data_IF_489624422129
#
_entry.id   IF_489624422129
#
_cell.length_a   1.000
_cell.length_b   1.000
_cell.length_c   1.000
_cell.angle_alpha   90.00
_cell.angle_beta   90.00
_cell.angle_gamma   90.00
#
_symmetry.space_group_name_H-M   'P 1'
#
loop_
_entity.id
_entity.type
_entity.pdbx_description
1 polymer ?
#
# COMPACT_ATOMS: atom_id res chain seq x y z
N UNK A 1 -32.20 11.16 -34.82
CA UNK A 1 -31.18 10.97 -34.33
C UNK A 1 -30.45 9.42 -33.51
N UNK A 2 -29.43 8.74 -34.55
CA UNK A 2 -29.36 7.37 -33.87
C UNK A 2 -28.87 7.44 -32.50
N UNK A 3 -29.36 6.50 -32.10
CA UNK A 3 -28.94 6.16 -30.39
C UNK A 3 -27.90 5.01 -31.02
N UNK A 4 -26.80 4.95 -31.55
CA UNK A 4 -25.79 3.76 -31.34
C UNK A 4 -25.65 2.75 -30.40
N UNK A 5 -26.56 1.72 -30.18
CA UNK A 5 -25.95 1.08 -28.70
C UNK A 5 -24.87 0.61 -28.69
N UNK A 6 -24.32 1.34 -28.11
CA UNK A 6 -22.91 0.95 -27.35
C UNK A 6 -23.07 -0.18 -26.91
N UNK A 7 -22.86 -1.18 -27.81
CA UNK A 7 -22.41 -2.89 -27.93
C UNK A 7 -21.50 -2.72 -26.58
N UNK A 8 -21.50 -2.56 -25.48
CA UNK A 8 -20.28 -3.04 -24.01
C UNK A 8 -20.22 -4.47 -24.59
N UNK A 9 -19.14 -4.96 -25.30
CA UNK A 9 -18.57 -6.53 -25.58
C UNK A 9 -18.73 -6.81 -24.24
N UNK A 10 -19.42 -7.64 -23.63
CA UNK A 10 -18.67 -8.15 -22.29
C UNK A 10 -17.47 -9.54 -22.75
N UNK A 11 -16.13 -8.97 -22.57
CA UNK A 11 -15.23 -9.58 -22.96
C UNK A 11 -15.02 -10.59 -22.09
N UNK A 12 -15.47 -11.98 -22.15
CA UNK A 12 -15.72 -13.03 -20.92
C UNK A 12 -14.04 -13.32 -21.15
N UNK A 13 -13.53 -12.38 -19.78
CA UNK A 13 -12.19 -13.45 -19.68
C UNK A 13 -12.43 -14.47 -18.64
N UNK A 14 -12.78 -15.60 -19.08
CA UNK A 14 -12.26 -17.34 -18.22
C UNK A 14 -10.40 -17.07 -18.05
N UNK A 15 -10.04 -17.10 -17.14
CA UNK A 15 -8.19 -17.45 -16.75
C UNK A 15 -8.34 -18.93 -16.43
N UNK A 16 -7.67 -19.69 -16.64
CA UNK A 16 -7.29 -20.79 -16.10
C UNK A 16 -6.46 -20.88 -15.31
N UNK A 17 -7.00 -21.73 -13.88
CA UNK A 17 -5.57 -21.68 -12.95
C UNK A 17 -6.26 -23.22 -12.40
N UNK A 18 -4.91 -24.07 -11.92
CA UNK A 18 -5.03 -25.12 -11.65
C UNK A 18 -5.95 -25.06 -10.15
N UNK A 19 -6.24 -26.67 -10.04
CA UNK A 19 -7.15 -26.69 -9.06
C UNK A 19 -6.38 -26.38 -7.65
N UNK A 20 -4.87 -27.07 -7.54
CA UNK A 20 -4.16 -26.93 -6.96
C UNK A 20 -4.18 -25.19 -6.34
N UNK A 21 -3.94 -24.49 -7.50
CA UNK A 21 -4.01 -22.89 -6.98
C UNK A 21 -5.21 -22.35 -7.07
N UNK A 22 -6.46 -22.89 -7.26
CA UNK A 22 -8.18 -22.93 -6.45
C UNK A 22 -7.30 -22.81 -5.18
N UNK A 23 -7.28 -24.19 -5.05
CA UNK A 23 -7.06 -24.58 -3.00
C UNK A 23 -6.67 -23.83 -2.49
N UNK A 24 -4.91 -23.40 -2.84
CA UNK A 24 -4.27 -22.40 -2.34
C UNK A 24 -5.10 -20.90 -2.14
N UNK A 25 -5.57 -20.31 -2.83
CA UNK A 25 -6.28 -19.42 -3.08
C UNK A 25 -7.58 -19.43 -2.32
N UNK A 26 -8.08 -20.21 -1.73
CA UNK A 26 -9.20 -20.11 -0.75
C UNK A 26 -8.97 -20.82 0.51
N UNK A 27 -7.67 -21.42 0.79
CA UNK A 27 -7.06 -21.65 1.63
C UNK A 27 -6.88 -19.76 2.31
N UNK A 28 -5.52 -19.23 1.20
CA UNK A 28 -5.51 -17.93 1.97
C UNK A 28 -6.47 -17.02 1.89
N UNK A 29 -7.75 -16.73 1.40
CA UNK A 29 -9.14 -16.01 1.88
C UNK A 29 -9.72 -16.42 2.78
N UNK A 30 -9.34 -17.51 3.55
CA UNK A 30 -9.93 -17.82 4.65
C UNK A 30 -9.07 -17.48 5.77
N UNK A 31 -7.81 -17.24 5.68
CA UNK A 31 -6.61 -17.00 6.99
C UNK A 31 -6.88 -15.40 6.68
N UNK A 32 -7.05 -14.64 5.71
CA UNK A 32 -6.59 -13.51 5.17
C UNK A 32 -7.47 -12.22 5.91
N UNK A 33 -7.01 -11.23 6.62
CA UNK A 33 -7.88 -10.61 7.58
C UNK A 33 -7.90 -8.66 6.25
N UNK A 34 -6.90 -8.99 5.89
CA UNK A 34 -6.89 -7.33 5.33
C UNK A 34 -8.06 -7.50 3.49
N UNK A 35 -8.77 -6.58 3.78
CA UNK A 35 -10.10 -6.55 2.80
C UNK A 35 -9.46 -6.87 1.34
N UNK A 36 -8.21 -5.83 1.03
CA UNK A 36 -7.64 -5.06 0.05
C UNK A 36 -7.27 -6.86 -0.69
N UNK A 37 -6.39 -7.58 -0.13
CA UNK A 37 -5.59 -8.50 -0.05
C UNK A 37 -7.26 -9.56 -0.40
N UNK A 38 -8.49 -9.85 0.46
CA UNK A 38 -9.42 -10.72 -0.14
C UNK A 38 -9.67 -10.50 -1.20
N UNK A 39 -10.37 -9.08 -1.62
CA UNK A 39 -10.90 -8.61 -2.74
C UNK A 39 -10.21 -9.04 -4.21
N UNK A 40 -8.89 -9.03 -4.02
CA UNK A 40 -7.66 -9.53 -4.94
C UNK A 40 -8.31 -10.70 -4.93
N UNK A 41 -7.55 -11.85 -4.30
CA UNK A 41 -8.08 -13.10 -4.19
C UNK A 41 -9.18 -13.80 -5.23
N UNK A 42 -11.03 -13.20 -4.25
CA UNK A 42 -12.24 -12.97 -4.97
C UNK A 42 -12.14 -12.67 -6.30
N UNK A 43 -11.51 -11.48 -6.56
CA UNK A 43 -11.29 -11.50 -8.31
C UNK A 43 -11.02 -12.40 -9.06
N UNK A 44 -9.72 -13.22 -8.62
CA UNK A 44 -9.44 -14.48 -9.21
C UNK A 44 -10.49 -15.52 -9.88
N UNK A 45 -10.81 -16.22 -8.02
CA UNK A 45 -11.39 -17.00 -7.80
C UNK A 45 -12.96 -16.55 -8.95
N UNK A 46 -13.17 -15.68 -9.04
CA UNK A 46 -14.52 -15.52 -9.46
C UNK A 46 -14.27 -15.38 -11.50
N UNK A 47 -12.97 -14.94 -11.43
CA UNK A 47 -12.48 -15.20 -13.07
C UNK A 47 -12.25 -16.26 -13.52
N UNK A 48 -11.50 -17.43 -12.84
CA UNK A 48 -11.41 -18.85 -13.30
C UNK A 48 -12.83 -19.25 -13.31
N UNK A 49 -14.27 -18.95 -12.37
CA UNK A 49 -15.24 -19.40 -12.79
C UNK A 49 -15.94 -19.13 -13.71
N UNK A 50 -15.51 -18.22 -13.84
CA UNK A 50 -15.90 -17.38 -15.87
C UNK A 50 -16.71 -16.05 -15.54
N UNK A 51 -16.58 -15.72 -14.28
CA UNK A 51 -17.80 -14.94 -14.07
C UNK A 51 -16.70 -13.35 -15.04
N UNK A 52 -17.65 -12.47 -15.70
CA UNK A 52 -17.18 -11.09 -16.45
C UNK A 52 -16.48 -9.87 -14.89
N UNK A 53 -15.51 -9.64 -15.94
CA UNK A 53 -14.83 -8.46 -15.06
C UNK A 53 -16.22 -7.49 -14.60
N UNK A 54 -16.85 -7.00 -15.61
CA UNK A 54 -18.21 -6.34 -14.78
C UNK A 54 -18.94 -6.56 -13.94
N UNK A 55 -18.74 -8.28 -13.98
CA UNK A 55 -20.03 -8.78 -12.26
C UNK A 55 -18.90 -9.01 -11.58
N UNK A 56 -17.79 -9.26 -11.49
CA UNK A 56 -16.98 -9.11 -10.41
C UNK A 56 -16.93 -7.69 -9.92
N UNK A 57 -16.82 -7.05 -10.88
CA UNK A 57 -16.60 -5.17 -10.48
C UNK A 57 -17.89 -4.78 -9.56
N UNK A 58 -19.28 -5.53 -10.28
CA UNK A 58 -20.46 -5.17 -9.43
C UNK A 58 -20.37 -5.85 -8.11
N UNK A 59 -19.88 -7.24 -8.01
CA UNK A 59 -20.09 -7.72 -6.82
C UNK A 59 -18.85 -7.43 -5.56
N UNK A 60 -18.17 -6.76 -5.60
CA UNK A 60 -17.22 -6.39 -4.97
C UNK A 60 -17.24 -5.23 -4.93
N UNK A 61 -17.82 -3.82 -5.39
CA UNK A 61 -17.93 -3.09 -5.77
C UNK A 61 -16.69 -2.29 -5.56
N UNK A 62 -15.86 -2.56 -6.66
CA UNK A 62 -14.64 -2.18 -7.35
C UNK A 62 -14.98 -1.29 -9.01
N UNK A 63 -14.06 -0.75 -9.33
CA UNK A 63 -13.78 0.01 -11.04
C UNK A 63 -13.07 -1.36 -11.54
N UNK A 64 -13.93 -1.49 -12.36
CA UNK A 64 -13.36 -3.11 -13.91
C UNK A 64 -12.11 -2.74 -13.90
N UNK A 65 -11.75 -1.67 -14.57
CA UNK A 65 -10.16 -1.34 -14.24
C UNK A 65 -9.15 -2.17 -13.38
N UNK A 66 -9.85 -1.83 -12.44
CA UNK A 66 -9.50 -2.40 -11.12
C UNK A 66 -9.14 -3.91 -10.68
N UNK A 67 -10.57 -4.51 -11.21
CA UNK A 67 -10.57 -6.29 -11.13
C UNK A 67 -9.83 -6.79 -12.57
N UNK A 68 -9.66 -5.89 -13.42
CA UNK A 68 -8.86 -6.54 -14.15
C UNK A 68 -7.14 -6.32 -14.10
N UNK A 69 -6.81 -5.64 -13.56
CA UNK A 69 -5.61 -5.06 -12.77
C UNK A 69 -5.18 -6.42 -11.73
N UNK A 70 -6.39 -6.53 -11.12
CA UNK A 70 -5.79 -7.74 -9.79
C UNK A 70 -6.19 -8.87 -10.63
N UNK A 71 -6.51 -9.32 -11.58
CA UNK A 71 -6.35 -10.31 -12.39
C UNK A 71 -5.01 -10.33 -12.99
N UNK A 72 -4.91 -9.67 -13.70
CA UNK A 72 -3.38 -9.17 -14.71
C UNK A 72 -2.08 -9.69 -13.55
N UNK A 73 -2.46 -8.72 -12.38
CA UNK A 73 -0.86 -8.62 -11.42
C UNK A 73 -0.90 -10.32 -10.95
N UNK A 74 -2.02 -11.17 -10.63
CA UNK A 74 -1.64 -12.28 -10.38
C UNK A 74 -1.01 -13.54 -11.37
N UNK A 75 -1.71 -13.21 -12.86
CA UNK A 75 -1.38 -14.30 -13.71
C UNK A 75 0.36 -14.06 -13.85
N UNK A 76 0.69 -12.71 -13.74
CA UNK A 76 1.88 -12.32 -14.01
C UNK A 76 2.77 -12.47 -12.75
N UNK A 77 2.39 -12.00 -11.69
CA UNK A 77 3.56 -12.00 -10.64
C UNK A 77 2.48 -12.51 -9.39
N UNK A 78 1.58 -13.69 -9.82
CA UNK A 78 1.51 -13.98 -8.05
C UNK A 78 0.75 -13.06 -7.16
N UNK A 79 0.55 -11.82 -7.73
CA UNK A 79 0.48 -10.48 -6.58
C UNK A 79 -0.73 -10.56 -6.05
N UNK A 80 -0.80 -11.22 -5.00
CA UNK A 80 -2.29 -10.72 -4.01
C UNK A 80 -1.90 -9.66 -3.13
N UNK A 81 -1.04 -9.37 -2.94
CA UNK A 81 -0.57 -8.08 -1.88
C UNK A 81 -0.55 -6.58 -2.23
N UNK A 82 -1.21 -5.36 -1.48
CA UNK A 82 -1.13 -4.23 -2.03
C UNK A 82 0.45 -3.92 -1.31
N UNK A 83 1.54 -3.60 -2.42
CA UNK A 83 2.81 -3.11 -2.05
C UNK A 83 2.30 -1.75 -1.66
N UNK A 84 1.99 -1.39 -0.18
CA UNK A 84 1.74 -0.75 0.46
C UNK A 84 3.15 -0.13 1.28
N UNK A 85 4.15 0.25 0.03
CA UNK A 85 5.72 1.07 0.47
C UNK A 85 5.71 2.35 0.78
N UNK A 86 6.49 2.66 2.37
CA UNK A 86 6.27 3.84 2.01
C UNK A 86 7.39 4.65 1.03
N UNK A 87 7.38 6.24 0.60
CA UNK A 87 8.48 6.47 -0.46
C UNK A 87 9.93 6.19 0.16
N UNK A 88 10.66 5.94 -0.18
CA UNK A 88 12.60 5.93 0.14
C UNK A 88 12.46 7.53 0.67
N UNK A 89 13.06 7.56 1.72
CA UNK A 89 13.34 8.80 2.85
C UNK A 89 14.69 9.15 1.62
N UNK A 90 14.30 10.86 1.40
CA UNK A 90 15.19 11.70 1.03
C UNK A 90 16.57 11.81 1.38
N UNK A 91 16.85 11.64 2.83
CA UNK A 91 17.92 11.78 3.58
C UNK A 91 18.57 10.95 3.54
N UNK A 92 19.67 11.31 3.90
CA UNK A 92 20.90 10.19 3.87
C UNK A 92 20.94 9.44 5.64
N UNK A 93 21.64 8.61 5.91
CA UNK A 93 21.82 8.26 7.09
C UNK A 93 21.95 8.98 8.26
N UNK A 94 23.36 9.62 7.87
CA UNK A 94 23.91 11.24 8.45
C UNK A 94 22.67 11.95 8.69
N UNK A 95 21.67 12.46 7.79
CA UNK A 95 20.94 13.29 7.76
C UNK A 95 20.07 12.69 8.75
N UNK A 96 19.66 11.64 9.12
CA UNK A 96 18.04 10.92 9.57
C UNK A 96 18.89 11.15 11.29
N UNK A 97 20.39 10.59 11.11
CA UNK A 97 20.73 10.50 12.63
C UNK A 97 20.86 11.73 13.24
N UNK A 98 21.29 13.53 12.52
CA UNK A 98 21.29 14.73 12.89
C UNK A 98 19.69 15.17 13.25
N UNK A 99 18.64 14.55 12.45
CA UNK A 99 17.60 15.09 13.17
C UNK A 99 16.84 14.18 14.43
N UNK A 100 16.87 13.19 14.16
CA UNK A 100 16.73 12.31 15.48
C UNK A 100 17.00 12.79 16.75
N UNK A 101 18.42 13.48 17.09
CA UNK A 101 19.22 13.44 17.86
C UNK A 101 18.57 15.33 18.20
N UNK A 102 18.22 15.89 17.50
CA UNK A 102 17.81 16.76 17.21
C UNK A 102 16.32 17.35 17.82
N UNK A 103 15.24 16.51 16.80
CA UNK A 103 14.27 16.07 17.67
C UNK A 103 13.81 15.59 19.24
N UNK A 104 14.53 14.81 19.33
CA UNK A 104 14.88 13.77 20.88
C UNK A 104 15.57 15.05 22.05
N UNK A 105 16.29 15.55 21.84
CA UNK A 105 16.66 17.11 22.53
C UNK A 105 15.53 18.50 22.65
N UNK A 106 14.58 18.18 21.84
CA UNK A 106 14.02 19.52 21.06
C UNK A 106 12.35 18.98 21.30
N UNK A 107 11.31 18.97 22.13
CA UNK A 107 10.05 18.95 22.16
C UNK A 107 9.29 19.79 20.74
N UNK A 108 9.03 19.62 20.20
CA UNK A 108 8.37 20.61 18.83
C UNK A 108 6.83 20.45 19.60
N UNK A 109 6.13 21.49 19.62
CA UNK A 109 4.89 21.41 20.32
C UNK A 109 3.90 21.03 19.01
N UNK A 110 4.45 20.75 17.50
CA UNK A 110 3.44 20.79 16.68
C UNK A 110 4.39 19.98 15.15
N UNK A 111 3.36 18.89 14.49
CA UNK A 111 3.84 18.92 13.06
C UNK A 111 4.55 19.81 12.45
N UNK A 112 3.51 21.14 11.87
CA UNK A 112 4.12 21.99 11.50
C UNK A 112 5.48 22.96 11.69
N UNK A 113 5.63 22.39 13.14
CA UNK A 113 7.47 23.11 13.68
C UNK A 113 8.35 22.56 13.06
N UNK A 114 7.95 21.06 13.01
CA UNK A 114 9.18 19.93 12.03
C UNK A 114 8.96 20.35 10.81
N UNK A 115 8.12 20.67 10.04
CA UNK A 115 7.90 20.91 8.74
C UNK A 115 8.47 21.86 8.21
N UNK A 116 8.32 23.15 8.89
CA UNK A 116 9.01 24.57 8.79
C UNK A 116 10.36 24.57 9.18
N UNK A 117 10.94 23.67 9.93
CA UNK A 117 12.63 23.58 9.71
C UNK A 117 13.31 23.81 8.37
N UNK A 118 13.51 25.24 8.10
CA UNK A 118 13.55 25.44 6.94
C UNK A 118 15.62 24.94 6.97
N UNK A 119 16.36 24.89 8.09
CA UNK A 119 17.53 24.41 8.17
C UNK A 119 17.77 24.43 9.66
N UNK A 120 18.02 22.77 10.18
CA UNK A 120 18.60 22.53 11.82
C UNK A 120 19.79 23.16 11.38
N UNK A 121 20.30 23.92 12.40
CA UNK A 121 21.17 24.18 12.62
C UNK A 121 22.75 24.09 12.27
N UNK A 122 23.37 23.25 11.63
CA UNK A 122 24.07 22.45 10.96
C UNK A 122 24.23 21.61 9.49
N UNK A 123 23.16 21.47 9.11
CA UNK A 123 23.15 20.97 8.30
C UNK A 123 23.93 21.62 6.64
N UNK A 124 24.64 21.14 6.20
CA UNK A 124 25.90 21.50 4.57
C UNK A 124 24.70 21.83 3.45
N UNK A 125 23.11 21.67 3.42
CA UNK A 125 22.45 21.54 2.46
C UNK A 125 20.83 21.38 2.54
N UNK A 126 19.77 22.40 1.53
CA UNK A 126 18.69 22.20 2.07
C UNK A 126 18.05 21.60 1.96
N UNK A 127 16.88 20.63 2.40
CA UNK A 127 15.80 20.05 2.59
C UNK A 127 14.23 20.72 2.68
N UNK A 128 14.30 19.18 2.14
CA UNK A 128 12.46 19.72 1.34
C UNK A 128 11.61 18.41 1.88
N UNK A 129 10.91 18.83 3.28
CA UNK A 129 9.59 17.74 3.68
C UNK A 129 8.79 17.73 2.60
N UNK A 130 8.98 16.75 1.40
CA UNK A 130 7.05 17.43 1.03
C UNK A 130 6.45 15.50 1.48
N UNK A 131 5.28 15.94 1.55
CA UNK A 131 3.75 15.19 1.30
C UNK A 131 3.91 13.80 2.93
N UNK A 132 3.68 12.82 3.15
CA UNK A 132 3.12 11.67 3.97
C UNK A 132 4.28 11.25 4.71
N UNK A 133 5.22 11.98 4.70
CA UNK A 133 6.75 11.35 5.19
C UNK A 133 6.84 11.88 6.67
N UNK A 134 6.31 13.24 6.99
CA UNK A 134 6.42 14.01 8.39
C UNK A 134 5.38 13.02 8.81
N UNK A 135 4.62 12.12 9.34
CA UNK A 135 3.33 11.04 10.07
C UNK A 135 4.21 9.76 10.00
N UNK A 136 4.55 9.53 9.02
CA UNK A 136 5.80 7.88 8.90
C UNK A 136 6.91 8.04 9.72
N UNK A 137 7.65 9.25 9.49
CA UNK A 137 8.60 9.72 10.43
C UNK A 137 8.36 9.67 11.95
N UNK A 138 7.09 10.52 12.37
CA UNK A 138 7.11 10.64 13.76
C UNK A 138 7.00 9.10 13.90
N UNK A 139 6.27 8.09 13.71
CA UNK A 139 5.92 6.67 13.70
C UNK A 139 7.44 6.22 14.27
N UNK A 140 8.55 6.15 12.72
CA UNK A 140 9.82 5.41 13.15
C UNK A 140 10.36 6.42 14.08
N UNK A 141 10.13 7.30 14.55
CA UNK A 141 10.80 7.82 16.06
C UNK A 141 10.63 7.32 16.98
N UNK A 142 9.25 7.34 17.37
CA UNK A 142 8.35 7.03 18.47
C UNK A 142 8.50 5.52 18.54
N UNK A 143 8.71 4.61 17.61
CA UNK A 143 8.96 3.21 17.45
C UNK A 143 10.36 2.79 18.37
N UNK A 144 11.56 3.51 17.70
CA UNK A 144 13.01 3.51 17.71
C UNK A 144 12.99 4.00 18.88
N UNK A 145 12.41 5.35 19.59
CA UNK A 145 12.84 5.40 21.26
C UNK A 145 11.64 4.27 22.25
N UNK A 146 10.71 3.96 21.78
CA UNK A 146 10.05 3.06 22.61
C UNK A 146 11.00 1.43 22.71
N UNK A 147 11.60 1.43 21.79
CA UNK A 147 12.30 -0.06 21.00
C UNK A 147 13.47 0.10 22.48
N UNK A 148 14.19 1.78 22.43
CA UNK A 148 15.19 1.70 23.32
C UNK A 148 14.39 2.23 24.88
N UNK A 149 13.75 2.05 25.16
CA UNK A 149 12.82 2.68 26.67
C UNK A 149 12.86 1.07 27.09
N UNK A 150 12.40 -0.37 26.07
CA UNK A 150 12.11 -1.30 26.23
C UNK A 150 13.56 -2.66 26.90
N UNK A 151 15.09 -1.75 26.58
CA UNK A 151 15.81 -2.40 26.75
C UNK A 151 16.24 -1.73 28.36
N UNK A 152 15.63 -0.84 29.15
CA UNK A 152 16.60 -0.67 30.35
C UNK A 152 15.32 -0.82 31.24
N UNK A 153 14.09 -1.90 31.07
CA UNK A 153 13.50 -2.09 31.93
C UNK A 153 13.55 -4.16 31.76
N UNK A 154 14.80 -4.77 32.22
CA UNK A 154 14.83 -5.81 32.57
C UNK A 154 16.18 -6.07 33.03
#
# INVERSE_FOLDING_TARGET
MIFAQMRFRVSVMKIFITDEQKAELEHLHHTCHDKRESDRIKAVLLASEGWSSVMIAQALRLHETTVNRHISDYLNHRKLKPENGGSQSHLSETQTQELIAYLTANLLPTTQAVIRLEKPVGFREPFFISGSSAGRYAVHVINYLSSQNQMVTA
#
